data_IF_529923886931
#
_entry.id   IF_529923886931
#
_cell.length_a   1.000
_cell.length_b   1.000
_cell.length_c   1.000
_cell.angle_alpha   90.00
_cell.angle_beta   90.00
_cell.angle_gamma   90.00
#
_symmetry.space_group_name_H-M   'P 1'
#
loop_
_entity.id
_entity.type
_entity.pdbx_description
1 polymer ?
#
# COMPACT_ATOMS: atom_id res chain seq x y z
N UNK A 1 2.43 3.22 70.96
CA UNK A 1 2.19 4.08 69.57
C UNK A 1 2.21 2.47 68.54
N UNK A 2 1.40 2.58 68.00
CA UNK A 2 1.18 1.66 66.83
C UNK A 2 1.64 2.45 65.47
N UNK A 3 3.08 2.00 65.18
CA UNK A 3 3.59 2.64 63.56
C UNK A 3 2.43 2.22 62.48
N UNK A 4 2.05 3.16 62.48
CA UNK A 4 1.69 2.56 60.62
C UNK A 4 2.52 1.67 59.85
N UNK A 5 2.07 0.49 59.03
CA UNK A 5 3.26 -0.02 57.54
C UNK A 5 3.39 1.28 56.97
N UNK A 6 4.73 1.09 55.97
CA UNK A 6 4.76 1.91 54.76
C UNK A 6 3.67 2.08 53.94
N UNK A 7 2.69 1.04 53.33
CA UNK A 7 1.36 0.77 52.89
C UNK A 7 0.62 1.98 53.09
N UNK A 8 -0.09 1.67 54.38
CA UNK A 8 -0.95 2.65 54.91
C UNK A 8 -0.18 4.05 55.28
N UNK A 9 0.60 4.39 55.56
CA UNK A 9 1.42 5.31 55.32
C UNK A 9 1.25 5.85 53.55
N UNK A 10 1.94 5.74 52.99
CA UNK A 10 1.83 5.87 51.72
C UNK A 10 -0.08 6.13 50.99
N UNK A 11 -0.61 5.70 51.63
CA UNK A 11 -2.28 5.11 51.06
C UNK A 11 -3.00 6.79 51.93
N UNK A 12 -2.26 7.09 53.72
CA UNK A 12 -2.70 8.26 53.74
C UNK A 12 -1.89 9.46 53.41
N UNK A 13 -0.93 9.37 52.80
CA UNK A 13 -0.26 10.90 52.07
C UNK A 13 -0.81 10.72 51.05
N UNK A 14 -1.27 10.20 49.53
CA UNK A 14 -1.95 10.12 48.77
C UNK A 14 -3.36 10.13 48.93
N UNK A 15 -4.34 10.17 50.00
CA UNK A 15 -5.52 11.31 50.40
C UNK A 15 -5.40 12.60 50.64
N UNK A 16 -4.55 12.64 51.03
CA UNK A 16 -4.35 14.20 51.19
C UNK A 16 -3.98 15.31 50.11
N UNK A 17 -4.02 14.41 48.76
CA UNK A 17 -3.55 15.10 47.29
C UNK A 17 -5.31 15.01 46.90
N UNK A 18 -5.65 16.38 46.93
CA UNK A 18 -7.24 17.01 46.19
C UNK A 18 -7.25 16.46 44.99
N UNK A 19 -8.62 15.97 44.40
CA UNK A 19 -8.77 15.17 43.41
C UNK A 19 -7.17 14.65 42.60
N UNK A 20 -6.99 13.39 43.12
CA UNK A 20 -5.79 12.72 43.33
C UNK A 20 -5.76 11.44 41.63
N UNK A 21 -7.10 11.14 41.04
CA UNK A 21 -7.59 10.69 40.30
C UNK A 21 -7.39 11.03 39.24
N UNK A 22 -8.12 12.43 39.21
CA UNK A 22 -7.83 13.38 37.85
C UNK A 22 -6.69 13.88 37.25
N UNK A 23 -5.98 14.07 38.75
CA UNK A 23 -4.17 14.19 38.35
C UNK A 23 -3.96 13.32 37.61
N UNK A 24 -4.07 12.14 38.40
CA UNK A 24 -3.44 10.79 38.10
C UNK A 24 -3.27 10.54 36.20
N UNK A 25 -5.02 10.63 35.93
CA UNK A 25 -5.01 10.56 34.68
C UNK A 25 -4.31 11.30 33.54
N UNK A 26 -4.47 12.24 34.08
CA UNK A 26 -3.73 13.68 33.30
C UNK A 26 -2.24 13.27 33.19
N UNK A 27 -1.76 12.84 34.35
CA UNK A 27 0.18 12.87 34.29
C UNK A 27 -0.01 11.73 33.22
N UNK A 28 -0.70 10.38 33.69
CA UNK A 28 -0.79 9.03 32.61
C UNK A 28 -1.55 9.62 31.06
N UNK A 29 -1.70 10.52 30.84
CA UNK A 29 -2.04 11.23 29.52
C UNK A 29 -0.78 12.26 29.15
N UNK A 30 -0.12 12.56 29.96
CA UNK A 30 1.49 13.37 29.79
C UNK A 30 2.31 12.20 29.42
N UNK A 31 1.96 11.30 30.17
CA UNK A 31 3.21 10.06 29.37
C UNK A 31 3.24 8.85 28.32
N UNK A 32 1.98 9.06 27.94
CA UNK A 32 1.70 8.70 26.56
C UNK A 32 1.75 9.91 25.66
N UNK A 33 1.90 10.54 25.50
CA UNK A 33 1.17 11.55 24.46
C UNK A 33 1.96 11.69 23.51
N UNK A 34 3.42 11.69 23.70
CA UNK A 34 4.36 11.54 22.72
C UNK A 34 4.57 10.54 21.40
N UNK A 35 4.21 9.16 22.33
CA UNK A 35 4.48 8.49 21.83
C UNK A 35 3.18 8.22 21.36
N UNK A 36 1.75 8.32 21.47
CA UNK A 36 0.61 8.47 20.78
C UNK A 36 1.05 9.31 19.68
N UNK A 37 1.26 11.06 19.72
CA UNK A 37 0.98 11.74 18.40
C UNK A 37 2.35 11.49 17.64
N UNK A 38 3.23 11.07 17.99
CA UNK A 38 4.05 9.98 17.07
C UNK A 38 3.66 8.73 16.45
N UNK A 39 3.15 8.03 16.41
CA UNK A 39 2.28 6.77 15.75
C UNK A 39 1.21 6.95 15.28
N UNK A 40 0.61 8.17 15.74
CA UNK A 40 -0.67 8.71 14.90
C UNK A 40 -0.11 9.16 13.48
N UNK A 41 1.01 9.88 13.66
CA UNK A 41 1.44 11.10 12.72
C UNK A 41 2.26 9.99 11.60
N UNK A 42 2.87 9.03 11.80
CA UNK A 42 3.72 8.08 11.09
C UNK A 42 2.39 7.41 10.39
N UNK A 43 1.23 7.15 10.49
CA UNK A 43 0.25 6.05 10.60
C UNK A 43 -0.14 7.00 9.39
N UNK A 44 -0.73 8.58 9.90
CA UNK A 44 -1.27 9.32 9.03
C UNK A 44 -0.41 9.49 7.30
N UNK A 45 1.23 9.62 7.56
CA UNK A 45 2.09 10.00 6.78
C UNK A 45 1.94 8.53 5.63
N UNK A 46 2.14 8.02 6.36
CA UNK A 46 1.85 6.18 5.30
C UNK A 46 0.90 6.61 4.20
N UNK A 47 -0.48 6.37 5.21
CA UNK A 47 -1.44 6.93 3.89
C UNK A 47 -1.40 7.96 3.19
N UNK A 48 -0.82 8.98 3.60
CA UNK A 48 -1.01 10.21 2.83
C UNK A 48 0.12 10.14 1.42
N UNK A 49 1.08 9.06 1.90
CA UNK A 49 2.28 9.15 1.03
C UNK A 49 1.47 7.98 -0.16
N UNK A 50 0.68 6.89 0.44
CA UNK A 50 -0.07 6.21 -0.76
C UNK A 50 -0.98 6.69 -1.87
N UNK A 51 -1.50 7.49 -1.09
CA UNK A 51 -2.28 8.42 -1.94
C UNK A 51 -1.59 9.54 -2.98
N UNK A 52 -0.43 9.69 -2.35
CA UNK A 52 0.26 10.99 -3.54
C UNK A 52 1.12 9.65 -4.66
N UNK A 53 1.58 9.14 -4.38
CA UNK A 53 2.08 7.64 -4.61
C UNK A 53 1.19 6.92 -6.04
N UNK A 54 -0.11 6.89 -5.92
CA UNK A 54 -1.09 6.19 -6.78
C UNK A 54 -1.67 6.95 -7.63
N UNK A 55 -2.03 8.25 -7.06
CA UNK A 55 -2.30 9.76 -7.96
C UNK A 55 -1.37 10.36 -9.01
N UNK A 56 -0.02 10.43 -8.77
CA UNK A 56 1.50 10.71 -9.47
C UNK A 56 1.79 9.49 -10.27
N UNK A 57 1.50 8.03 -10.23
CA UNK A 57 2.18 7.05 -11.02
C UNK A 57 1.56 7.25 -12.48
N UNK A 58 2.83 7.73 -13.25
CA UNK A 58 2.60 7.96 -14.78
C UNK A 58 2.49 6.44 -15.27
N UNK A 59 2.99 5.65 -14.32
CA UNK A 59 3.37 4.33 -15.33
C UNK A 59 1.76 3.97 -14.89
N UNK A 60 1.40 3.92 -13.60
CA UNK A 60 0.38 3.40 -13.53
C UNK A 60 -1.34 3.73 -14.32
N UNK A 61 -0.60 5.16 -14.61
CA UNK A 61 -1.82 5.77 -14.94
C UNK A 61 -1.89 5.15 -16.90
N UNK A 62 -0.67 5.05 -17.75
CA UNK A 62 -0.41 4.23 -18.84
C UNK A 62 -1.04 2.78 -18.72
N UNK A 63 -0.39 2.13 -17.78
CA UNK A 63 -1.30 0.67 -17.47
C UNK A 63 -2.80 0.89 -17.90
N UNK A 64 -3.37 1.79 -17.01
CA UNK A 64 -5.02 1.90 -17.00
C UNK A 64 -5.75 2.41 -18.88
N UNK A 65 -4.31 3.30 -19.07
CA UNK A 65 -5.24 3.74 -20.39
C UNK A 65 -5.03 2.52 -21.35
N UNK A 66 -3.81 0.96 -20.96
CA UNK A 66 -3.59 0.40 -22.13
C UNK A 66 -4.69 -0.55 -21.71
N UNK A 67 -5.46 -1.18 -20.55
CA UNK A 67 -6.48 -1.77 -19.95
C UNK A 67 -7.53 -1.14 -21.01
N UNK A 68 -7.90 0.15 -20.86
CA UNK A 68 -9.29 0.90 -21.32
C UNK A 68 -9.38 0.50 -22.83
N UNK A 69 -8.14 0.67 -23.69
CA UNK A 69 -7.58 0.47 -24.92
C UNK A 69 -8.01 -1.09 -25.39
N UNK A 70 -7.25 -1.82 -24.42
CA UNK A 70 -8.00 -3.48 -24.75
C UNK A 70 -9.54 -3.88 -24.77
N UNK A 71 -9.65 -3.08 -23.54
CA UNK A 71 -11.49 -3.24 -23.24
C UNK A 71 -12.35 -2.89 -24.48
N UNK A 72 -11.94 -1.91 -25.01
CA UNK A 72 -12.84 -0.99 -26.23
C UNK A 72 -12.33 -2.12 -27.39
N UNK A 73 -11.04 -2.29 -27.41
CA UNK A 73 -11.42 -3.36 -29.00
C UNK A 73 -11.43 -4.22 -28.60
N UNK A 74 -11.44 -5.33 -27.50
CA UNK A 74 -12.63 -6.37 -27.46
C UNK A 74 -13.99 -6.48 -27.09
N UNK A 75 -14.52 -5.14 -26.69
CA UNK A 75 -16.07 -4.86 -26.94
C UNK A 75 -16.86 -4.29 -28.05
N UNK A 76 -15.78 -4.50 -28.98
CA UNK A 76 -16.24 -3.55 -30.36
C UNK A 76 -17.56 -3.70 -30.65
N UNK A 77 -18.88 -2.74 -30.98
CA UNK A 77 -19.75 -3.31 -31.50
C UNK A 77 -21.11 -3.59 -30.38
N UNK A 78 -20.32 -3.63 -28.95
CA UNK A 78 -21.40 -3.85 -28.33
C UNK A 78 -21.07 -2.84 -27.48
N UNK A 79 -22.40 -2.49 -26.56
CA UNK A 79 -23.08 -1.14 -24.99
C UNK A 79 -21.49 -0.48 -24.61
N UNK A 80 -20.45 -1.70 -24.23
CA UNK A 80 -18.87 -1.52 -23.81
C UNK A 80 -17.96 -1.01 -24.73
N UNK A 81 -17.84 -0.99 -26.17
CA UNK A 81 -17.10 -1.11 -26.93
C UNK A 81 -16.52 0.41 -27.38
N UNK A 82 -16.80 1.36 -26.32
CA UNK A 82 -16.79 2.93 -26.27
C UNK A 82 -16.55 3.67 -25.18
N UNK A 83 -15.67 2.94 -24.07
CA UNK A 83 -15.85 3.02 -22.72
C UNK A 83 -14.68 4.37 -22.67
N UNK A 84 -15.13 5.86 -21.84
CA UNK A 84 -14.35 6.68 -21.27
C UNK A 84 -13.53 6.52 -20.35
N UNK A 85 -14.33 5.16 -19.81
CA UNK A 85 -13.40 4.55 -18.29
C UNK A 85 -13.93 3.22 -17.68
N UNK A 86 -13.46 2.45 -16.72
CA UNK A 86 -13.86 1.60 -15.96
C UNK A 86 -13.68 1.74 -14.73
N UNK A 87 -14.83 1.11 -13.75
CA UNK A 87 -14.41 1.09 -12.58
C UNK A 87 -13.33 0.29 -12.05
N UNK A 88 -13.02 0.68 -11.06
CA UNK A 88 -11.48 0.19 -9.97
C UNK A 88 -11.40 -1.04 -10.08
N UNK A 89 -12.80 -2.24 -8.92
CA UNK A 89 -13.10 -3.23 -9.42
C UNK A 89 -12.98 -4.47 -10.59
N UNK A 90 -13.13 -3.80 -11.31
CA UNK A 90 -13.34 -4.23 -13.27
C UNK A 90 -11.37 -4.94 -13.54
N UNK A 91 -10.46 -4.36 -12.74
CA UNK A 91 -9.21 -4.93 -12.74
C UNK A 91 -9.42 -5.79 -12.24
N UNK A 92 -9.41 -6.42 -11.13
CA UNK A 92 -9.86 -7.95 -10.70
C UNK A 92 -10.65 -9.14 -11.93
N UNK A 93 -11.00 -8.50 -12.82
CA UNK A 93 -11.71 -9.28 -14.10
C UNK A 93 -10.90 -9.49 -15.13
N UNK A 94 -9.34 -9.34 -15.16
CA UNK A 94 -8.91 -9.59 -16.22
C UNK A 94 -8.23 -11.19 -15.97
N UNK A 95 -8.03 -11.47 -14.74
CA UNK A 95 -7.76 -13.02 -14.84
C UNK A 95 -9.01 -14.25 -15.30
N UNK A 96 -10.21 -13.35 -15.69
CA UNK A 96 -11.41 -13.82 -15.62
C UNK A 96 -11.66 -14.38 -17.26
N UNK A 97 -11.35 -13.23 -17.93
CA UNK A 97 -11.35 -13.34 -19.53
C UNK A 97 -10.05 -13.88 -20.03
N UNK A 98 -10.00 -15.34 -20.90
CA UNK A 98 -9.48 -16.83 -21.46
C UNK A 98 -9.32 -15.93 -22.87
N UNK A 99 -8.44 -16.28 -23.72
CA UNK A 99 -8.06 -16.79 -25.18
C UNK A 99 -8.52 -18.06 -25.44
N UNK A 100 -9.17 -18.15 -26.46
CA UNK A 100 -10.00 -19.43 -27.05
C UNK A 100 -9.27 -20.77 -27.05
N UNK A 101 -7.68 -20.93 -26.62
CA UNK A 101 -6.93 -22.19 -25.98
C UNK A 101 -6.86 -22.00 -24.73
N UNK A 102 -7.56 -21.40 -23.77
CA UNK A 102 -7.88 -21.16 -22.37
C UNK A 102 -6.09 -21.03 -21.54
N UNK A 103 -4.97 -20.80 -22.41
CA UNK A 103 -3.84 -20.88 -22.06
C UNK A 103 -3.29 -19.37 -21.58
N UNK A 104 -3.93 -18.20 -21.42
CA UNK A 104 -3.66 -16.98 -21.49
C UNK A 104 -5.17 -16.14 -21.52
N UNK A 105 -4.74 -14.89 -20.01
CA UNK A 105 -5.66 -14.32 -19.73
C UNK A 105 -5.49 -13.09 -20.55
N UNK A 106 -6.74 -12.54 -20.47
CA UNK A 106 -6.05 -10.87 -20.71
C UNK A 106 -5.14 -9.91 -20.08
N UNK A 107 -5.16 -10.02 -18.57
CA UNK A 107 -3.89 -9.98 -17.67
C UNK A 107 -2.44 -10.54 -17.75
N UNK A 108 -2.51 -11.76 -18.93
CA UNK A 108 -1.21 -12.17 -19.52
C UNK A 108 -0.81 -11.50 -20.65
N UNK A 109 -2.07 -11.09 -21.55
CA UNK A 109 -1.96 -10.17 -22.57
C UNK A 109 -1.57 -8.83 -22.70
N UNK A 110 -2.36 -8.12 -21.68
CA UNK A 110 -1.96 -6.89 -21.32
C UNK A 110 -0.17 -6.64 -21.17
N UNK A 111 0.10 -7.93 -19.95
CA UNK A 111 1.89 -7.90 -20.00
C UNK A 111 2.63 -8.00 -21.01
N UNK A 112 2.14 -8.85 -22.08
CA UNK A 112 2.65 -8.74 -23.38
C UNK A 112 2.61 -7.34 -24.06
N UNK A 113 1.48 -6.83 -24.00
CA UNK A 113 1.34 -6.10 -24.79
C UNK A 113 2.94 -4.82 -24.57
N UNK A 114 2.72 -4.53 -22.71
CA UNK A 114 3.34 -3.60 -22.67
C UNK A 114 4.91 -3.92 -22.71
N UNK A 115 5.33 -5.56 -22.35
CA UNK A 115 6.49 -5.59 -22.48
C UNK A 115 6.91 -5.26 -24.08
N UNK A 116 6.34 -5.58 -24.91
CA UNK A 116 6.81 -4.88 -26.47
C UNK A 116 6.68 -3.30 -26.61
N UNK A 117 5.48 -2.86 -26.25
CA UNK A 117 5.50 -1.49 -26.63
C UNK A 117 6.01 0.04 -25.34
N UNK A 118 5.92 -0.66 -23.86
CA UNK A 118 6.00 0.09 -23.13
C UNK A 118 6.66 -0.42 -21.80
N UNK A 119 8.28 -1.51 -22.35
CA UNK A 119 8.31 -2.11 -20.81
C UNK A 119 9.26 -1.38 -19.72
N UNK A 120 9.24 0.43 -19.99
CA UNK A 120 9.14 1.07 -18.53
C UNK A 120 8.25 1.06 -17.17
N UNK A 121 7.00 0.55 -17.91
CA UNK A 121 6.41 0.62 -17.43
C UNK A 121 5.88 -1.01 -16.56
N UNK A 122 6.09 -1.66 -16.24
CA UNK A 122 6.22 -2.97 -16.06
C UNK A 122 6.58 -3.07 -14.67
N UNK A 123 7.63 -2.22 -13.99
CA UNK A 123 8.01 -2.01 -12.37
C UNK A 123 6.93 -0.91 -11.87
N UNK A 124 5.89 -0.67 -12.68
CA UNK A 124 5.30 0.25 -11.64
C UNK A 124 4.57 0.34 -10.12
N UNK A 125 4.79 -1.10 -9.48
CA UNK A 125 4.88 -1.36 -8.34
C UNK A 125 5.69 -1.04 -7.60
N UNK A 126 7.17 -0.27 -8.22
CA UNK A 126 8.10 0.22 -7.54
C UNK A 126 7.62 1.79 -7.28
N UNK A 127 6.94 2.57 -8.25
CA UNK A 127 6.04 3.45 -7.68
C UNK A 127 5.20 3.59 -6.66
N UNK A 128 4.86 2.62 -5.49
CA UNK A 128 3.70 2.69 -5.04
C UNK A 128 4.13 2.44 -3.45
N UNK A 129 5.45 2.49 -3.38
CA UNK A 129 5.86 1.30 -2.22
C UNK A 129 5.05 1.69 -1.16
N UNK A 130 4.38 2.33 -0.40
CA UNK A 130 3.42 2.97 0.47
C UNK A 130 2.22 2.11 0.77
N UNK A 131 1.76 1.36 -0.77
CA UNK A 131 0.49 0.74 -1.01
C UNK A 131 0.09 -0.76 0.30
N UNK A 132 1.10 -1.44 0.14
CA UNK A 132 1.32 -3.13 1.38
C UNK A 132 1.10 -1.88 2.69
N UNK A 133 2.10 -1.04 3.16
CA UNK A 133 1.83 -0.64 4.46
C UNK A 133 0.36 0.30 4.67
N UNK A 134 0.07 0.88 3.92
CA UNK A 134 -1.51 1.55 3.79
C UNK A 134 -1.83 0.95 4.33
N UNK A 135 -2.11 -0.79 3.69
CA UNK A 135 -3.26 -1.77 3.63
C UNK A 135 -3.14 -1.82 5.23
N UNK A 136 -2.59 -1.74 6.35
CA UNK A 136 -2.38 -2.24 7.22
C UNK A 136 -2.99 -1.51 8.43
N UNK A 137 -3.21 0.11 8.33
CA UNK A 137 -3.69 0.57 8.56
C UNK A 137 -5.32 1.17 8.17
N UNK A 138 -6.09 1.75 9.45
CA UNK A 138 -7.45 1.76 9.73
C UNK A 138 -7.76 2.71 9.85
N UNK A 139 -8.92 3.61 8.97
CA UNK A 139 -8.95 5.03 8.65
C UNK A 139 -9.76 4.91 10.37
N UNK A 140 -10.72 4.57 10.50
CA UNK A 140 -11.10 4.61 11.67
C UNK A 140 -10.48 4.41 13.03
N UNK A 141 -9.69 3.76 13.29
CA UNK A 141 -8.08 4.03 14.43
C UNK A 141 -7.81 5.17 14.40
N UNK A 142 -7.17 5.32 13.21
CA UNK A 142 -6.40 7.25 13.15
C UNK A 142 -7.77 8.30 13.52
N UNK A 143 -9.13 7.66 13.34
CA UNK A 143 -9.97 8.91 14.08
C UNK A 143 -10.32 8.64 15.67
N UNK A 144 -10.11 7.82 15.74
CA UNK A 144 -10.32 6.81 17.70
C UNK A 144 -9.20 7.81 17.92
N UNK A 145 -7.95 7.70 17.85
CA UNK A 145 -6.44 8.38 18.41
C UNK A 145 -6.50 9.68 18.31
N UNK A 146 -6.57 10.25 16.99
CA UNK A 146 -7.01 11.93 17.08
C UNK A 146 -8.50 12.15 18.16
N UNK A 147 -8.96 11.39 18.34
CA UNK A 147 -10.20 11.83 19.33
C UNK A 147 -9.51 11.82 20.46
N UNK A 148 -9.07 11.12 20.89
CA UNK A 148 -8.54 10.31 22.31
C UNK A 148 -7.29 11.42 22.74
N UNK A 149 -6.87 11.60 21.97
CA UNK A 149 -5.50 13.12 21.80
C UNK A 149 -6.20 14.38 22.66
N UNK A 150 -7.24 14.68 21.32
CA UNK A 150 -8.11 16.10 21.37
C UNK A 150 -8.58 15.93 22.81
N UNK A 151 -9.12 15.11 23.42
CA UNK A 151 -9.98 15.01 24.33
C UNK A 151 -8.81 14.76 25.78
N UNK A 152 -7.80 14.10 25.62
CA UNK A 152 -6.90 14.08 26.34
C UNK A 152 -6.23 15.51 27.03
N UNK A 153 -6.02 16.15 26.07
CA UNK A 153 -5.21 17.73 25.87
C UNK A 153 -6.67 18.13 26.69
N UNK A 154 -7.85 18.81 26.02
CA UNK A 154 -9.00 19.37 26.63
C UNK A 154 -9.04 18.55 28.50
N UNK A 155 -8.79 17.51 28.95
CA UNK A 155 -9.39 16.85 30.07
C UNK A 155 -7.64 17.79 31.31
N UNK A 156 -5.98 18.15 30.60
CA UNK A 156 -5.20 18.67 31.04
C UNK A 156 -5.64 20.03 31.44
N UNK A 157 -6.50 21.00 30.31
CA UNK A 157 -6.65 22.21 30.73
C UNK A 157 -7.86 22.22 31.22
N UNK A 158 -9.31 21.50 31.49
CA UNK A 158 -9.79 21.19 32.88
C UNK A 158 -8.94 21.23 33.88
N UNK A 159 -8.20 19.71 34.44
CA UNK A 159 -7.15 19.96 35.56
C UNK A 159 -6.64 21.09 35.63
N UNK A 160 -5.97 21.60 34.92
CA UNK A 160 -5.45 22.96 35.12
C UNK A 160 -5.95 23.96 35.84
N UNK A 161 -7.67 24.29 35.28
CA UNK A 161 -8.19 25.09 36.08
C UNK A 161 -8.85 24.92 37.13
N UNK A 162 -8.84 23.93 37.62
CA UNK A 162 -9.27 23.36 38.82
C UNK A 162 -8.44 23.35 39.87
N UNK A 163 -7.16 23.23 39.67
CA UNK A 163 -6.29 23.22 40.24
C UNK A 163 -5.41 24.49 40.78
N UNK A 164 -6.04 25.53 39.85
CA UNK A 164 -5.95 27.22 40.28
C UNK A 164 -6.38 27.55 40.84
N UNK A 165 -7.42 26.65 41.77
CA UNK A 165 -8.48 27.75 42.39
C UNK A 165 -7.55 26.32 44.21
N UNK A 166 -7.39 25.43 43.55
CA UNK A 166 -6.58 24.83 45.17
C UNK A 166 -5.42 25.25 45.37
N UNK A 167 -5.06 25.10 47.20
CA UNK A 167 -4.31 25.70 47.78
C UNK A 167 -2.77 24.74 47.01
N UNK A 168 -1.51 25.87 47.70
CA UNK A 168 0.02 25.39 47.60
C UNK A 168 0.50 24.26 47.00
N UNK A 169 -0.44 22.81 47.37
CA UNK A 169 0.37 21.49 46.93
C UNK A 169 0.27 21.20 45.70
N UNK A 170 -0.93 22.19 44.98
CA UNK A 170 -0.92 22.56 43.76
C UNK A 170 0.06 22.85 42.79
N UNK A 171 1.24 23.64 43.23
CA UNK A 171 1.93 25.13 42.59
C UNK A 171 2.97 24.65 41.91
N UNK A 172 3.38 23.11 42.05
CA UNK A 172 4.29 22.38 41.39
C UNK A 172 3.61 21.69 40.28
N UNK A 173 2.58 21.00 40.52
CA UNK A 173 1.63 20.52 39.40
C UNK A 173 1.19 21.65 37.89
N UNK A 174 0.53 22.26 38.47
CA UNK A 174 0.29 23.97 37.55
C UNK A 174 1.63 23.94 36.93
N UNK A 175 2.30 24.34 37.24
CA UNK A 175 3.63 24.43 36.38
C UNK A 175 4.20 23.29 35.41
N UNK A 176 4.09 22.46 36.09
CA UNK A 176 4.71 20.95 35.17
C UNK A 176 3.43 20.92 33.90
N UNK A 177 1.84 21.13 34.50
CA UNK A 177 1.35 21.11 33.35
C UNK A 177 1.06 22.08 32.18
N UNK A 178 1.65 23.51 32.46
CA UNK A 178 1.51 24.75 31.91
C UNK A 178 2.52 24.50 30.57
N UNK A 179 3.94 24.28 31.13
CA UNK A 179 4.93 23.57 30.09
C UNK A 179 4.41 22.33 29.27
N UNK A 180 3.90 21.43 29.93
CA UNK A 180 3.48 20.51 28.72
C UNK A 180 2.85 21.08 28.48
N UNK A 181 1.74 22.28 28.19
CA UNK A 181 0.55 21.89 27.73
C UNK A 181 0.97 23.20 26.41
N UNK A 182 1.78 24.00 26.99
CA UNK A 182 2.03 25.29 25.61
C UNK A 182 2.74 23.96 24.23
N UNK A 183 3.86 22.65 24.80
CA UNK A 183 3.86 22.35 23.72
C UNK A 183 3.02 21.64 22.80
N UNK A 184 2.25 20.57 23.51
CA UNK A 184 1.01 20.09 23.71
C UNK A 184 0.05 20.58 22.75
N UNK A 185 -0.30 21.44 23.20
CA UNK A 185 -1.31 22.27 22.08
C UNK A 185 -1.00 22.41 20.41
N UNK A 186 0.61 22.81 20.39
CA UNK A 186 1.05 22.78 19.18
C UNK A 186 1.38 21.76 18.51
N UNK A 187 1.53 20.55 18.80
CA UNK A 187 1.68 19.35 18.49
C UNK A 187 0.22 18.98 18.22
N UNK A 188 -0.82 18.67 18.91
CA UNK A 188 -2.01 18.40 18.37
C UNK A 188 -2.99 19.38 17.31
N UNK A 189 -2.35 20.98 17.50
CA UNK A 189 -2.74 21.60 16.25
C UNK A 189 -1.77 21.46 14.56
N UNK A 190 -0.98 20.74 14.87
CA UNK A 190 -0.13 20.26 13.63
C UNK A 190 -1.07 19.10 13.32
N UNK A 191 -0.97 18.32 14.09
CA UNK A 191 -1.62 16.74 13.45
C UNK A 191 -2.96 16.98 13.73
N UNK A 192 -3.83 17.92 13.67
CA UNK A 192 -5.20 18.07 13.61
C UNK A 192 -5.02 18.21 11.97
N UNK A 193 -4.18 19.47 11.38
CA UNK A 193 -4.12 20.21 9.89
C UNK A 193 -3.49 18.84 9.32
N UNK A 194 -2.87 17.68 10.09
CA UNK A 194 -2.09 16.41 8.99
C UNK A 194 -3.39 15.68 8.35
N UNK A 195 -4.03 15.33 10.01
CA UNK A 195 -5.34 14.41 9.67
C UNK A 195 -5.84 14.97 8.70
N UNK A 196 -6.96 16.38 8.91
CA UNK A 196 -7.61 16.96 8.06
C UNK A 196 -7.16 16.34 6.95
N UNK A 197 -5.51 16.93 6.24
CA UNK A 197 -4.91 17.32 5.20
C UNK A 197 -5.05 15.44 4.63
N UNK A 198 -4.63 14.69 5.09
CA UNK A 198 -4.96 13.04 4.76
C UNK A 198 -6.41 12.35 4.46
N UNK A 199 -6.95 13.21 4.98
CA UNK A 199 -8.65 13.00 5.10
C UNK A 199 -9.12 13.53 3.52
N UNK A 200 -8.83 14.75 2.73
CA UNK A 200 -8.84 15.15 1.65
C UNK A 200 -8.21 14.53 0.68
N UNK A 201 -7.00 14.08 1.03
CA UNK A 201 -6.18 13.20 -0.31
C UNK A 201 -6.56 11.75 -0.06
N UNK A 202 -7.22 11.23 0.77
CA UNK A 202 -8.43 9.71 0.66
C UNK A 202 -9.18 9.99 0.04
N UNK A 203 -10.03 11.05 0.06
CA UNK A 203 -11.53 11.13 -1.02
C UNK A 203 -10.98 11.45 -2.62
N UNK A 204 -9.78 12.37 -2.43
CA UNK A 204 -9.55 12.69 -4.23
C UNK A 204 -9.20 11.93 -4.45
N UNK A 205 -8.32 10.48 -4.01
CA UNK A 205 -7.83 9.60 -4.60
C UNK A 205 -8.90 8.63 -4.96
N UNK A 206 -9.97 8.36 -4.17
CA UNK A 206 -11.27 7.53 -4.17
C UNK A 206 -12.06 8.47 -5.37
N UNK A 207 -12.45 9.38 -5.15
CA UNK A 207 -12.60 9.94 -6.99
C UNK A 207 -11.96 10.22 -7.88
N UNK A 208 -11.01 9.84 -7.93
CA UNK A 208 -9.97 10.18 -8.67
C UNK A 208 -9.93 8.56 -9.81
N UNK A 209 -10.31 7.34 -8.56
CA UNK A 209 -10.93 6.25 -9.32
C UNK A 209 -12.45 6.50 -10.13
N UNK A 210 -13.23 7.16 -9.60
CA UNK A 210 -14.30 7.49 -10.12
C UNK A 210 -15.80 6.62 -9.12
N UNK A 211 -14.83 7.13 -8.05
CA UNK A 211 -15.90 6.05 -6.76
C UNK A 211 -16.10 7.03 -5.87
N UNK A 212 -16.98 6.86 -5.25
CA UNK A 212 -17.83 7.29 -4.49
C UNK A 212 -17.35 7.46 -2.86
N UNK A 213 -16.56 8.53 -2.02
CA UNK A 213 -15.70 8.24 -0.59
C UNK A 213 -17.04 7.71 0.03
N UNK A 214 -17.83 7.93 -0.27
CA UNK A 214 -19.18 7.84 0.89
C UNK A 214 -19.48 6.39 0.82
N UNK A 215 -19.10 5.77 0.23
CA UNK A 215 -19.38 4.37 -0.36
C UNK A 215 -18.39 3.13 -0.50
N UNK A 216 -17.19 3.78 -0.71
CA UNK A 216 -15.90 2.90 -1.31
C UNK A 216 -14.89 2.99 -0.13
N UNK A 217 -14.44 2.80 0.53
CA UNK A 217 -13.94 3.04 1.78
C UNK A 217 -12.12 3.50 1.26
N UNK A 218 -11.57 3.22 1.97
CA UNK A 218 -9.74 3.37 1.39
C UNK A 218 -9.18 2.08 1.41
N UNK A 219 -9.59 1.36 2.35
CA UNK A 219 -8.83 0.03 2.29
C UNK A 219 -9.35 -0.52 1.16
N UNK A 220 -10.62 -0.52 0.49
CA UNK A 220 -11.09 -1.23 -0.46
C UNK A 220 -10.34 -0.75 -1.36
N UNK A 221 -10.27 0.43 -1.94
CA UNK A 221 -9.63 1.00 -3.14
C UNK A 221 -7.88 0.25 -2.76
N UNK A 222 -7.59 0.18 -1.51
CA UNK A 222 -5.86 -0.18 -1.59
C UNK A 222 -5.65 -1.62 -1.58
N UNK A 223 -6.83 -2.32 -1.11
CA UNK A 223 -6.73 -4.01 -0.90
C UNK A 223 -7.23 -4.42 -2.72
N UNK A 224 -7.83 -3.47 -3.75
CA UNK A 224 -8.13 -4.00 -5.14
C UNK A 224 -6.92 -3.52 -5.85
N UNK A 225 -5.90 -2.23 -5.55
CA UNK A 225 -4.93 -2.43 -5.94
C UNK A 225 -3.59 -3.12 -5.77
N UNK A 226 -3.56 -3.51 -4.49
CA UNK A 226 -2.07 -4.82 -4.03
C UNK A 226 -2.97 -5.94 -4.70
N UNK A 227 -4.29 -6.19 -5.06
CA UNK A 227 -4.38 -7.33 -5.72
C UNK A 227 -4.32 -6.96 -7.56
N UNK A 228 -4.71 -6.55 -7.87
CA UNK A 228 -4.12 -6.35 -9.17
C UNK A 228 -2.53 -6.30 -9.41
N UNK A 229 -1.75 -5.74 -8.57
CA UNK A 229 -0.52 -5.54 -8.60
C UNK A 229 0.10 -7.02 -8.30
N UNK A 230 -0.39 -7.85 -7.31
CA UNK A 230 -0.09 -9.29 -7.52
C UNK A 230 -0.30 -9.82 -8.54
N UNK A 231 -1.57 -9.89 -9.33
CA UNK A 231 -2.03 -10.42 -10.35
C UNK A 231 -0.98 -10.22 -11.90
N UNK A 232 -0.80 -8.62 -11.52
CA UNK A 232 -0.25 -8.07 -12.72
C UNK A 232 1.46 -8.56 -12.94
N UNK A 233 2.08 -8.83 -11.77
CA UNK A 233 3.08 -9.36 -11.27
C UNK A 233 3.82 -11.04 -12.16
N UNK A 234 2.43 -11.48 -11.25
CA UNK A 234 2.38 -12.82 -11.57
C UNK A 234 2.44 -13.46 -13.07
N UNK A 235 1.20 -12.72 -13.39
CA UNK A 235 1.22 -12.85 -14.73
C UNK A 235 2.24 -12.34 -16.05
N UNK A 236 2.77 -11.59 -15.38
CA UNK A 236 4.30 -11.21 -16.01
C UNK A 236 5.04 -11.96 -16.39
N UNK A 237 5.71 -12.54 -14.69
CA UNK A 237 6.48 -13.61 -14.65
C UNK A 237 6.12 -15.35 -15.13
N UNK A 238 4.95 -14.99 -15.41
CA UNK A 238 4.73 -16.10 -16.03
C UNK A 238 5.25 -16.16 -17.66
N UNK A 239 4.80 -14.94 -17.94
CA UNK A 239 5.10 -14.61 -19.59
C UNK A 239 6.52 -14.93 -19.77
N UNK A 240 7.40 -14.04 -18.89
CA UNK A 240 8.72 -14.81 -18.91
C UNK A 240 9.18 -16.13 -18.97
N UNK A 241 9.13 -16.71 -18.01
CA UNK A 241 9.30 -18.32 -17.73
C UNK A 241 8.89 -18.88 -19.06
N UNK A 242 7.55 -18.32 -20.03
CA UNK A 242 7.04 -19.43 -21.06
C UNK A 242 7.93 -18.48 -22.34
N UNK A 243 8.50 -17.58 -22.23
CA UNK A 243 9.00 -16.82 -23.05
C UNK A 243 10.50 -17.49 -23.59
N UNK A 244 11.32 -17.80 -22.03
CA UNK A 244 12.66 -18.35 -22.09
C UNK A 244 12.33 -19.94 -22.54
N UNK A 245 11.89 -20.48 -22.04
CA UNK A 245 11.04 -21.67 -22.47
C UNK A 245 10.91 -22.05 -24.19
N UNK A 246 10.40 -21.31 -24.83
CA UNK A 246 9.99 -21.32 -25.99
C UNK A 246 11.77 -20.95 -26.90
N UNK A 247 12.08 -19.42 -26.50
CA UNK A 247 13.65 -19.46 -27.06
C UNK A 247 14.49 -20.53 -26.55
N UNK A 248 14.81 -21.44 -25.40
CA UNK A 248 15.95 -22.55 -25.52
C UNK A 248 15.31 -23.99 -26.18
N UNK A 249 13.64 -23.55 -26.33
CA UNK A 249 13.32 -25.00 -27.15
C UNK A 249 13.10 -24.83 -28.83
N UNK A 250 13.50 -23.26 -29.75
CA UNK A 250 13.74 -23.13 -30.57
C UNK A 250 15.33 -23.19 -30.64
N UNK A 251 16.41 -22.38 -29.55
CA UNK A 251 17.78 -22.67 -29.53
C UNK A 251 18.32 -24.29 -29.85
N UNK A 252 17.34 -24.82 -29.15
CA UNK A 252 17.77 -27.03 -29.31
C UNK A 252 17.20 -27.72 -30.55
N UNK A 253 16.07 -26.86 -31.31
CA UNK A 253 15.39 -27.16 -32.22
C UNK A 253 16.82 -27.23 -33.88
N UNK A 254 17.00 -26.07 -33.23
CA UNK A 254 17.79 -24.94 -34.83
C UNK A 254 19.18 -25.76 -34.49
N UNK A 255 20.00 -26.43 -33.30
CA UNK A 255 21.03 -27.13 -32.95
C UNK A 255 20.83 -28.52 -33.86
N UNK A 256 19.46 -29.37 -33.16
CA UNK A 256 19.82 -30.36 -34.17
C UNK A 256 19.49 -30.66 -35.55
N UNK A 257 18.66 -29.46 -36.12
CA UNK A 257 18.85 -29.52 -37.86
C UNK A 257 20.03 -29.10 -38.32
N UNK A 258 20.58 -28.29 -37.35
CA UNK A 258 22.10 -28.33 -37.86
C UNK A 258 22.90 -29.33 -37.95
N UNK A 259 23.18 -30.39 -36.84
CA UNK A 259 23.78 -31.30 -36.47
C UNK A 259 23.14 -32.47 -37.73
N UNK A 260 21.73 -32.57 -38.34
CA UNK A 260 21.20 -33.48 -39.20
C UNK A 260 22.12 -33.44 -40.90
N UNK A 261 22.26 -32.19 -41.05
CA UNK A 261 22.57 -31.99 -42.36
C UNK A 261 23.77 -31.92 -42.56
N UNK A 262 24.89 -32.35 -41.00
CA UNK A 262 26.27 -32.91 -41.79
C UNK A 262 26.71 -34.13 -41.89
N UNK A 263 25.64 -35.23 -40.93
CA UNK A 263 25.35 -36.55 -41.23
C UNK A 263 24.76 -36.98 -42.08
N UNK A 264 23.96 -36.95 -43.39
CA UNK A 264 23.25 -37.07 -44.66
C UNK A 264 24.59 -36.45 -46.01
N UNK A 265 25.64 -35.76 -45.68
CA UNK A 265 26.92 -35.62 -46.28
C UNK A 265 28.36 -36.86 -46.63
N UNK A 266 28.31 -36.97 -45.34
CA UNK A 266 28.93 -38.23 -45.12
C UNK A 266 28.81 -39.83 -45.73
N UNK A 267 27.30 -39.97 -46.05
CA UNK A 267 26.86 -41.27 -46.86
C UNK A 267 27.01 -41.56 -48.18
N UNK A 268 27.46 -39.98 -49.00
CA UNK A 268 27.59 -40.38 -50.33
C UNK A 268 28.65 -39.72 -50.90
N UNK A 269 29.86 -40.33 -50.30
CA UNK A 269 31.06 -40.41 -50.37
C UNK A 269 32.00 -41.69 -50.96
N UNK A 270 30.88 -43.20 -50.37
CA UNK A 270 31.36 -44.06 -50.44
C UNK A 270 30.60 -44.97 -51.47
N UNK A 271 31.35 -44.83 -52.84
CA UNK A 271 31.09 -45.40 -54.04
C UNK A 271 32.38 -45.83 -54.26
N UNK A 272 33.01 -47.07 -55.22
CA UNK A 272 33.87 -48.11 -54.97
C UNK A 272 34.00 -47.39 -56.42
N UNK A 273 35.39 -47.12 -56.38
CA UNK A 273 35.99 -47.46 -58.49
C UNK A 273 36.02 -48.61 -58.69
N UNK A 274 35.74 -49.33 -59.26
CA UNK A 274 35.63 -50.69 -59.77
C UNK A 274 36.88 -50.29 -60.89
N UNK A 275 38.61 -50.06 -60.66
CA UNK A 275 39.26 -50.72 -61.99
C UNK A 275 39.13 -51.58 -63.00
N UNK A 276 38.53 -51.54 -63.96
CA UNK A 276 38.81 -52.28 -65.04
C UNK A 276 40.24 -52.66 -65.98
N UNK A 277 40.91 -53.45 -65.60
CA UNK A 277 42.42 -53.94 -66.47
C UNK A 277 41.95 -54.31 -67.61
N UNK A 278 42.00 -54.39 -68.67
CA UNK A 278 42.29 -54.90 -70.00
C UNK A 278 41.60 -56.30 -70.26
N UNK A 279 41.13 -56.47 -71.71
CA UNK A 279 41.75 -57.08 -73.09
C UNK A 279 41.03 -56.49 -74.02
#
# INVERSE_FOLDING_TARGET
MFSLCAYCQFYLELMQVPLVESKLRVFSFKMQFYSQVSDLRNSLNVVNSAAEEIRNSVKLKRIMQTILSLGNALNQGTARGSAIGFRLDSLLKLTDTRARNNKMTLMHYLCKVLADKLPEVLDFSKDLANTEPAAKVQLKFLAEEMQAISKGLEKVVQELALAENDCHISENFCKILKEFLHFAEAEVRSLASLYSGVGRNVDALILYFGEDPARCPFEQVISTLMNFQRMFSKAHEENCKQNELETKKALEGDKSKTGASHKGADHLLQAPIRSSDGH
#
